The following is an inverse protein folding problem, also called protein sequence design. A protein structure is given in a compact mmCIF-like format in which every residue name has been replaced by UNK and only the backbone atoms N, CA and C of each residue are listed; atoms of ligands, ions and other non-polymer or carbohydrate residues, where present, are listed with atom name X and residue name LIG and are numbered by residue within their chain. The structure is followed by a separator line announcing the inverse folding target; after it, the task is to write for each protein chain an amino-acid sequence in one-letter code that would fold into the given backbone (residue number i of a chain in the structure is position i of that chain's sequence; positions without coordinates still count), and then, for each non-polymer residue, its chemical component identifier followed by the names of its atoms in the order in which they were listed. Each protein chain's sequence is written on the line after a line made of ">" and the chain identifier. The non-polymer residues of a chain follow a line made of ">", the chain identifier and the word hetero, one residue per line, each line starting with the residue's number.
data_IF_062164080842
#
_entry.id   IF_062164080842
#
_cell.length_a   1.000
_cell.length_b   1.000
_cell.length_c   1.000
_cell.angle_alpha   90.00
_cell.angle_beta   90.00
_cell.angle_gamma   90.00
#
_symmetry.space_group_name_H-M   'P 1'
#
loop_
_entity.id
_entity.type
_entity.pdbx_description
1 polymer ?
#
# COMPACT_ATOMS: atom_id res chain seq x y z
N UNK A 1 1.48 -44.59 12.28
CA UNK A 1 1.27 -44.96 13.76
C UNK A 1 1.57 -44.11 14.36
N UNK A 2 0.60 -44.70 15.68
CA UNK A 2 0.80 -43.71 16.99
C UNK A 2 0.25 -44.98 17.67
N UNK A 3 0.78 -44.73 19.03
CA UNK A 3 0.83 -45.54 20.37
C UNK A 3 -0.52 -45.09 21.51
N UNK A 4 -1.67 -45.94 21.13
CA UNK A 4 -2.57 -46.12 22.28
C UNK A 4 -2.48 -46.92 23.05
N UNK A 5 -2.52 -46.59 23.94
CA UNK A 5 -2.41 -47.67 25.37
C UNK A 5 -1.65 -48.66 25.09
N UNK A 6 -0.42 -48.98 24.30
CA UNK A 6 0.38 -49.80 24.33
C UNK A 6 0.08 -51.07 23.36
N UNK A 7 -0.66 -50.57 22.23
CA UNK A 7 -1.14 -50.49 20.73
C UNK A 7 -0.50 -49.28 19.81
N UNK A 8 0.04 -50.48 18.71
CA UNK A 8 0.29 -49.16 17.66
C UNK A 8 -0.60 -49.10 16.64
N UNK A 9 -0.63 -48.63 16.39
CA UNK A 9 -2.18 -48.11 15.31
C UNK A 9 -2.32 -47.00 14.22
N UNK A 10 -2.69 -46.97 13.20
CA UNK A 10 -3.37 -45.88 12.63
C UNK A 10 -4.33 -45.32 13.03
N UNK A 11 -3.98 -44.28 13.34
CA UNK A 11 -5.63 -43.08 13.58
C UNK A 11 -6.98 -43.21 12.61
N UNK A 12 -7.21 -44.28 11.56
CA UNK A 12 -8.33 -44.83 10.77
C UNK A 12 -8.81 -45.95 11.67
N UNK A 13 -7.74 -46.74 11.83
CA UNK A 13 -7.72 -47.79 12.26
C UNK A 13 -8.74 -47.78 13.85
N UNK A 14 -7.85 -46.73 14.43
CA UNK A 14 -8.54 -46.27 15.60
C UNK A 14 -10.41 -45.69 15.57
N UNK A 15 -10.39 -44.71 15.07
CA UNK A 15 -11.38 -44.19 14.97
C UNK A 15 -12.74 -45.58 14.25
N UNK A 16 -12.04 -46.09 13.01
CA UNK A 16 -12.84 -47.36 13.09
C UNK A 16 -13.36 -48.30 14.57
N UNK A 17 -12.27 -48.34 15.05
CA UNK A 17 -12.51 -49.63 15.95
C UNK A 17 -13.28 -48.69 17.51
N UNK A 18 -12.96 -47.73 17.59
CA UNK A 18 -13.80 -46.93 18.51
C UNK A 18 -14.45 -46.10 18.83
N UNK A 19 -14.66 -45.63 17.76
CA UNK A 19 -15.86 -44.50 17.13
C UNK A 19 -17.07 -45.16 16.33
N UNK A 20 -16.19 -46.35 15.85
CA UNK A 20 -17.24 -46.98 14.38
C UNK A 20 -17.32 -45.86 13.21
N UNK A 21 -16.35 -45.02 12.92
CA UNK A 21 -16.09 -44.18 12.22
C UNK A 21 -15.24 -44.44 10.67
N UNK A 22 -15.98 -44.91 9.81
CA UNK A 22 -14.97 -44.94 8.71
C UNK A 22 -14.33 -43.40 8.06
N UNK A 23 -13.35 -43.55 7.99
CA UNK A 23 -12.89 -42.15 7.36
C UNK A 23 -13.17 -41.92 5.96
N UNK A 24 -13.82 -40.67 5.78
CA UNK A 24 -13.90 -40.45 4.08
C UNK A 24 -12.26 -40.71 3.43
N UNK A 25 -11.49 -39.74 4.12
CA UNK A 25 -10.27 -38.84 3.50
C UNK A 25 -9.17 -39.20 4.14
N UNK A 26 -8.62 -40.98 4.52
CA UNK A 26 -7.37 -41.57 4.87
C UNK A 26 -6.06 -41.15 5.00
N UNK A 27 -6.22 -40.71 3.88
CA UNK A 27 -5.12 -40.23 2.97
C UNK A 27 -4.88 -38.24 3.07
N UNK A 28 -5.21 -38.01 3.84
CA UNK A 28 -5.33 -36.62 4.32
C UNK A 28 -4.36 -36.04 5.68
N UNK A 29 -3.75 -35.48 5.78
CA UNK A 29 -2.57 -34.97 7.05
C UNK A 29 -3.50 -35.12 8.29
N UNK A 30 -2.94 -35.03 9.23
CA UNK A 30 -3.97 -35.12 10.54
C UNK A 30 -3.29 -33.74 11.10
N UNK A 31 -4.25 -33.07 12.02
CA UNK A 31 -4.06 -32.05 12.82
C UNK A 31 -3.30 -32.02 14.35
N UNK A 32 -2.57 -31.63 14.68
CA UNK A 32 -2.01 -31.98 16.25
C UNK A 32 -2.65 -31.05 16.91
N UNK A 33 -3.70 -31.07 17.62
CA UNK A 33 -4.31 -30.71 19.28
C UNK A 33 -3.13 -30.61 20.54
N UNK A 34 -2.83 -31.28 20.30
CA UNK A 34 -1.55 -30.87 21.46
C UNK A 34 -0.67 -30.36 21.44
N UNK A 35 0.49 -30.74 22.21
CA UNK A 35 1.56 -30.34 22.26
C UNK A 35 2.50 -30.46 21.15
N UNK A 36 3.18 -29.58 20.91
CA UNK A 36 4.44 -30.09 19.79
C UNK A 36 5.60 -30.75 20.15
N UNK A 37 5.83 -30.68 22.08
CA UNK A 37 6.79 -31.69 22.49
C UNK A 37 6.42 -33.46 22.14
N UNK A 38 7.45 -34.33 21.64
CA UNK A 38 7.37 -35.91 21.74
C UNK A 38 6.69 -36.35 23.12
N UNK A 39 5.91 -37.10 22.46
CA UNK A 39 5.26 -38.17 22.99
C UNK A 39 3.82 -36.97 23.90
N UNK A 40 3.62 -35.96 23.68
CA UNK A 40 2.42 -35.19 23.89
C UNK A 40 1.60 -34.62 23.14
N UNK A 41 1.85 -35.13 21.67
CA UNK A 41 0.91 -35.20 20.30
C UNK A 41 -0.21 -35.61 20.71
N UNK A 42 -1.35 -34.65 20.21
CA UNK A 42 -3.09 -35.45 19.99
C UNK A 42 -3.42 -35.40 18.36
N UNK A 43 -3.21 -36.42 17.88
CA UNK A 43 -3.69 -36.32 16.34
C UNK A 43 -5.04 -36.71 16.19
N UNK A 44 -5.67 -35.57 15.51
CA UNK A 44 -7.03 -35.82 14.55
C UNK A 44 -7.35 -35.54 13.39
N UNK A 45 -7.82 -36.72 12.76
CA UNK A 45 -7.97 -36.16 11.40
C UNK A 45 -9.48 -34.89 10.79
N UNK A 46 -8.66 -34.57 9.66
CA UNK A 46 -9.42 -33.40 9.23
C UNK A 46 -10.32 -32.92 9.47
N UNK A 47 -10.87 -34.12 8.60
CA UNK A 47 -12.93 -34.53 8.89
C UNK A 47 -13.79 -34.41 9.99
N UNK A 48 -12.98 -34.43 11.33
CA UNK A 48 -13.74 -34.08 12.86
C UNK A 48 -13.34 -33.10 13.50
N UNK A 49 -12.42 -32.10 12.55
CA UNK A 49 -12.15 -31.24 13.27
C UNK A 49 -13.17 -29.88 12.61
N UNK A 50 -13.30 -28.97 13.60
CA UNK A 50 -14.73 -27.69 13.54
C UNK A 50 -13.34 -26.24 13.61
N UNK A 51 -13.60 -25.46 13.17
CA UNK A 51 -12.68 -24.55 13.49
C UNK A 51 -13.93 -23.33 13.86
N UNK A 52 -13.48 -22.93 15.66
CA UNK A 52 -14.19 -23.07 16.68
C UNK A 52 -14.07 -21.38 16.29
N UNK A 53 -15.68 -21.05 16.30
CA UNK A 53 -16.49 -19.43 15.86
C UNK A 53 -15.10 -18.57 16.84
N UNK A 54 -15.24 -17.20 16.49
CA UNK A 54 -14.73 -15.83 16.92
C UNK A 54 -13.92 -16.06 17.11
N UNK A 55 -12.65 -16.83 16.37
CA UNK A 55 -11.13 -16.94 15.94
C UNK A 55 -10.84 -15.59 15.66
N UNK A 56 -10.21 -14.65 16.04
CA UNK A 56 -9.19 -13.33 15.10
C UNK A 56 -8.45 -13.92 14.28
N UNK A 57 -8.65 -13.50 12.60
CA UNK A 57 -8.09 -13.82 11.78
C UNK A 57 -6.73 -12.87 11.71
N UNK A 58 -4.99 -12.81 12.50
CA UNK A 58 -4.31 -12.21 12.05
C UNK A 58 -3.49 -11.49 10.81
N UNK A 59 -3.85 -12.27 9.86
CA UNK A 59 -3.49 -12.45 8.34
C UNK A 59 -4.22 -11.97 7.52
N UNK A 60 -4.45 -10.72 7.16
CA UNK A 60 -5.00 -10.77 5.64
C UNK A 60 -3.91 -10.25 4.67
N UNK A 61 -4.90 -10.93 3.10
CA UNK A 61 -4.18 -10.65 2.32
C UNK A 61 -4.50 -9.64 1.38
N UNK A 62 -4.16 -8.26 0.27
CA UNK A 62 -4.50 -7.61 -0.42
C UNK A 62 -5.96 -7.66 -0.94
N UNK A 63 -6.48 -8.76 -1.24
CA UNK A 63 -8.09 -9.10 -1.70
C UNK A 63 -8.83 -8.83 -0.87
N UNK A 64 -8.23 -9.93 0.75
CA UNK A 64 -9.45 -9.64 1.68
C UNK A 64 -9.48 -8.07 2.45
N UNK A 65 -8.54 -7.42 2.08
CA UNK A 65 -8.49 -6.08 2.76
C UNK A 65 -8.99 -4.89 1.91
N UNK A 66 -9.19 -4.78 0.53
CA UNK A 66 -9.83 -4.77 -0.11
C UNK A 66 -11.70 -4.91 -0.39
N UNK A 67 -12.04 -5.53 -0.23
CA UNK A 67 -13.21 -6.38 0.62
C UNK A 67 -13.83 -6.18 1.79
N UNK A 68 -12.76 -5.92 2.92
CA UNK A 68 -13.19 -5.38 4.16
C UNK A 68 -13.37 -4.06 4.14
N UNK A 69 -12.84 -3.36 3.59
CA UNK A 69 -12.96 -1.53 3.22
C UNK A 69 -13.92 -1.38 2.50
N UNK A 70 -14.22 -2.57 1.57
CA UNK A 70 -16.10 -2.20 0.86
C UNK A 70 -17.15 -2.37 1.83
N UNK A 71 -16.80 -3.45 2.81
CA UNK A 71 -17.99 -3.83 3.60
C UNK A 71 -18.10 -2.98 4.42
N UNK A 72 -17.03 -2.74 4.87
CA UNK A 72 -16.63 -1.66 6.36
C UNK A 72 -17.07 -0.32 6.12
N UNK A 73 -16.49 0.29 5.25
CA UNK A 73 -17.03 1.69 4.35
C UNK A 73 -18.75 2.30 4.23
N UNK A 74 -19.46 2.58 4.99
CA UNK A 74 -20.46 3.42 5.31
C UNK A 74 -20.57 5.37 5.36
N UNK A 75 -21.31 5.50 4.11
CA UNK A 75 -21.51 7.21 4.33
C UNK A 75 -21.79 7.51 5.84
N UNK A 76 -21.60 8.89 6.66
CA UNK A 76 -21.67 9.33 7.69
C UNK A 76 -23.05 9.01 8.43
N UNK A 77 -24.08 9.61 7.69
CA UNK A 77 -25.33 9.02 8.07
C UNK A 77 -25.97 7.79 8.65
N UNK A 78 -25.79 6.22 7.25
CA UNK A 78 -25.72 5.27 7.59
C UNK A 78 -24.71 4.51 8.88
N UNK A 79 -23.43 5.41 9.38
CA UNK A 79 -22.65 4.95 9.69
C UNK A 79 -23.75 5.18 10.87
N UNK A 80 -23.78 6.33 11.46
CA UNK A 80 -24.72 7.08 12.68
C UNK A 80 -25.59 5.91 12.88
N UNK A 81 -26.35 5.71 12.24
CA UNK A 81 -27.51 4.88 12.27
C UNK A 81 -27.11 3.43 12.96
N UNK A 82 -26.54 2.71 12.01
CA UNK A 82 -25.81 1.56 12.51
C UNK A 82 -24.95 1.46 14.10
N UNK A 83 -24.30 2.55 14.30
CA UNK A 83 -24.01 2.58 15.83
C UNK A 83 -25.05 3.06 16.83
N UNK A 84 -26.28 3.59 16.57
CA UNK A 84 -27.43 3.65 17.29
C UNK A 84 -28.02 2.24 17.11
N UNK A 85 -28.47 1.11 16.36
CA UNK A 85 -28.66 -0.13 16.02
C UNK A 85 -28.03 -0.90 17.33
N UNK A 86 -26.24 -0.61 17.03
CA UNK A 86 -25.39 -1.81 18.13
C UNK A 86 -26.13 -0.86 19.50
N UNK A 87 -26.02 0.06 19.96
CA UNK A 87 -25.56 0.80 20.81
C UNK A 87 -27.17 -0.02 21.64
N UNK A 88 -28.61 0.04 20.51
CA UNK A 88 -30.01 -0.24 20.83
C UNK A 88 -29.70 -2.33 21.44
N UNK A 89 -29.08 -2.85 20.27
CA UNK A 89 -28.94 -4.27 20.64
C UNK A 89 -27.94 -4.95 21.50
N UNK A 90 -26.60 -4.15 21.96
CA UNK A 90 -26.16 -4.46 22.99
C UNK A 90 -26.91 -3.88 24.70
N UNK A 91 -28.26 -3.35 24.88
CA UNK A 91 -28.91 -3.62 25.61
C UNK A 91 -28.30 -2.92 26.88
N UNK A 92 -27.75 -1.81 26.86
CA UNK A 92 -26.99 -1.66 28.12
C UNK A 92 -28.19 -0.72 29.14
N UNK A 93 -29.47 -0.32 28.33
CA UNK A 93 -30.31 0.09 29.41
C UNK A 93 -31.28 -0.57 30.02
N UNK A 94 -30.83 -1.97 30.20
CA UNK A 94 -31.07 -3.02 30.83
C UNK A 94 -30.01 -3.70 31.60
N UNK A 95 -28.73 -3.18 31.38
CA UNK A 95 -27.79 -3.58 31.99
C UNK A 95 -28.11 -3.84 33.63
N UNK A 96 -28.39 -4.90 34.72
CA UNK A 96 -28.10 -4.89 35.81
C UNK A 96 -26.45 -4.39 36.53
N UNK A 97 -25.81 -4.85 35.97
CA UNK A 97 -24.32 -4.43 36.61
C UNK A 97 -24.56 -2.29 36.06
N UNK A 98 -24.54 -1.85 35.02
CA UNK A 98 -24.31 -0.36 34.70
C UNK A 98 -25.51 0.02 36.20
N UNK A 99 -26.58 -0.64 35.73
CA UNK A 99 -27.78 -0.48 36.85
C UNK A 99 -27.18 -0.26 38.67
N UNK A 100 -26.66 -1.16 38.42
CA UNK A 100 -25.89 -1.15 40.24
C UNK A 100 -24.92 -0.19 40.57
N UNK A 101 -24.16 0.24 39.52
CA UNK A 101 -23.25 1.51 39.15
C UNK A 101 -23.90 2.93 39.42
N UNK A 102 -25.06 2.73 39.29
CA UNK A 102 -26.33 4.07 38.81
C UNK A 102 -26.17 4.68 37.43
N UNK A 103 -25.28 3.87 36.56
CA UNK A 103 -24.92 4.52 35.19
C UNK A 103 -26.02 4.49 34.17
N UNK A 104 -26.40 5.05 33.60
CA UNK A 104 -27.09 5.54 32.38
C UNK A 104 -26.53 6.06 31.16
N UNK A 105 -26.90 4.42 30.00
CA UNK A 105 -26.70 5.35 28.59
C UNK A 105 -27.88 5.58 27.72
N UNK A 106 -27.68 7.23 27.19
CA UNK A 106 -28.22 8.19 26.43
C UNK A 106 -28.33 7.05 24.86
N UNK A 107 -29.62 7.34 24.32
CA UNK A 107 -30.13 6.94 22.95
C UNK A 107 -29.74 8.19 21.79
N UNK A 108 -28.99 9.22 22.13
CA UNK A 108 -28.85 10.13 21.25
C UNK A 108 -27.02 10.84 21.19
N UNK A 109 -27.02 10.57 19.79
CA UNK A 109 -25.46 11.17 19.83
C UNK A 109 -25.35 12.64 20.78
N UNK A 110 -24.36 12.66 21.40
CA UNK A 110 -24.20 14.04 21.70
C UNK A 110 -24.15 15.44 20.83
N UNK A 111 -25.01 16.52 21.09
CA UNK A 111 -24.44 17.05 20.06
C UNK A 111 -23.71 18.77 20.82
N UNK A 112 -22.43 18.46 19.95
CA UNK A 112 -21.65 19.64 20.37
C UNK A 112 -21.82 21.10 19.18
N UNK A 113 -21.73 22.12 19.54
CA UNK A 113 -21.16 23.07 18.67
C UNK A 113 -19.64 23.01 17.92
N UNK A 114 -20.02 23.18 16.75
CA UNK A 114 -18.42 23.50 15.98
C UNK A 114 -18.01 24.54 15.64
N UNK A 115 -17.00 24.89 15.27
CA UNK A 115 -16.75 26.12 14.00
C UNK A 115 -15.76 24.99 12.77
N UNK A 116 -16.59 26.00 11.50
CA UNK A 116 -15.66 25.35 10.39
C UNK A 116 -15.16 27.12 10.08
N UNK A 117 -13.91 26.60 10.44
CA UNK A 117 -12.41 27.64 9.92
C UNK A 117 -12.44 27.59 8.63
N UNK A 118 -12.25 29.25 7.85
CA UNK A 118 -12.18 29.61 6.72
C UNK A 118 -10.87 28.93 5.98
N UNK A 119 -10.92 28.12 4.75
CA UNK A 119 -9.80 27.96 4.12
C UNK A 119 -9.03 28.89 3.84
N UNK A 120 -7.64 29.14 4.22
CA UNK A 120 -6.50 29.71 3.58
C UNK A 120 -6.15 29.98 2.10
N UNK A 121 -5.91 30.68 1.65
CA UNK A 121 -6.06 31.24 0.03
C UNK A 121 -4.29 30.18 -0.41
N UNK A 122 -4.61 29.39 -1.28
CA UNK A 122 -3.42 29.07 -2.19
C UNK A 122 -2.80 29.59 -3.11
N UNK A 123 -1.33 30.42 -2.85
CA UNK A 123 -0.39 30.65 -3.74
C UNK A 123 0.04 29.66 -4.46
N UNK A 124 -0.30 30.23 -6.09
CA UNK A 124 0.55 29.65 -7.20
C UNK A 124 1.24 30.41 -7.98
N UNK A 125 1.88 29.98 -9.02
CA UNK A 125 3.10 30.97 -9.82
C UNK A 125 1.88 31.67 -10.56
N UNK A 126 0.99 31.38 -10.94
CA UNK A 126 0.35 32.30 -12.05
C UNK A 126 -1.45 32.57 -11.02
N UNK A 127 -1.63 31.78 -10.12
CA UNK A 127 -3.12 32.00 -9.91
C UNK A 127 -3.21 32.06 -8.43
N UNK A 128 -4.15 32.27 -7.86
CA UNK A 128 -4.22 32.13 -6.28
C UNK A 128 -6.11 31.73 -6.47
N UNK A 129 -6.23 30.88 -5.18
CA UNK A 129 -7.19 29.83 -4.97
C UNK A 129 -7.70 29.97 -3.70
N UNK A 130 -8.89 29.62 -3.77
CA UNK A 130 -9.12 29.44 -2.27
C UNK A 130 -10.01 27.98 -2.02
N UNK A 131 -9.18 26.69 -1.39
CA UNK A 131 -9.82 25.46 -1.58
C UNK A 131 -11.33 25.54 -0.94
N UNK A 132 -12.23 24.58 -1.40
CA UNK A 132 -13.70 24.06 -1.46
C UNK A 132 -13.47 22.54 -0.96
N UNK A 133 -14.40 22.36 0.29
CA UNK A 133 -13.88 21.41 0.99
C UNK A 133 -12.91 20.46 1.20
N UNK A 134 -12.14 21.77 1.69
CA UNK A 134 -10.29 20.55 1.71
C UNK A 134 -9.80 20.15 0.33
N UNK A 135 -10.13 20.83 -0.48
CA UNK A 135 -9.86 20.35 -1.78
C UNK A 135 -9.17 21.52 -2.98
N UNK A 136 -8.67 20.93 -3.60
CA UNK A 136 -8.06 22.40 -4.62
C UNK A 136 -7.21 20.95 -5.97
N UNK A 137 -7.01 21.71 -6.58
CA UNK A 137 -5.96 20.90 -7.72
C UNK A 137 -5.32 21.72 -8.47
N UNK A 138 -3.93 21.15 -9.30
CA UNK A 138 -3.35 21.81 -10.32
C UNK A 138 -3.60 22.03 -11.98
N UNK A 139 -4.56 21.34 -12.34
CA UNK A 139 -5.39 22.03 -13.47
C UNK A 139 -5.53 23.37 -14.18
N UNK A 140 -4.36 24.22 -15.02
CA UNK A 140 -4.22 24.98 -14.99
C UNK A 140 -3.60 25.83 -13.87
N UNK A 141 -2.60 25.09 -13.08
CA UNK A 141 -2.16 26.12 -12.17
C UNK A 141 -0.29 25.24 -12.28
N UNK A 142 0.46 26.16 -12.24
CA UNK A 142 2.05 26.32 -11.88
C UNK A 142 2.30 26.30 -10.20
N UNK A 143 3.48 25.79 -10.64
CA UNK A 143 4.38 25.46 -8.71
C UNK A 143 4.76 26.72 -8.77
N UNK A 144 5.14 27.12 -7.47
CA UNK A 144 5.05 28.57 -6.78
C UNK A 144 6.76 28.63 -8.13
N UNK A 145 7.36 27.90 -7.86
CA UNK A 145 9.00 27.53 -8.12
C UNK A 145 9.43 26.27 -8.30
N UNK A 146 9.83 25.82 -10.03
CA UNK A 146 9.91 24.58 -10.60
C UNK A 146 11.27 24.65 -10.83
N UNK A 147 12.13 23.89 -10.57
CA UNK A 147 13.09 23.67 -11.05
C UNK A 147 13.45 22.94 -12.28
N UNK A 148 14.20 23.42 -13.47
CA UNK A 148 14.43 22.58 -14.93
C UNK A 148 15.21 21.16 -14.67
N UNK A 149 14.22 20.15 -15.13
CA UNK A 149 14.58 19.02 -15.38
C UNK A 149 15.39 18.59 -16.57
N UNK A 150 17.07 18.37 -16.44
CA UNK A 150 17.99 18.57 -17.56
C UNK A 150 18.64 17.11 -17.62
N UNK A 151 19.39 16.52 -16.22
CA UNK A 151 19.84 15.72 -16.09
C UNK A 151 19.27 14.33 -15.32
N UNK A 152 18.26 13.57 -15.88
CA UNK A 152 17.50 12.27 -15.07
C UNK A 152 17.52 10.96 -15.67
N UNK A 153 17.40 9.71 -14.57
CA UNK A 153 17.32 8.34 -15.17
C UNK A 153 16.20 7.85 -14.94
N UNK A 154 16.37 6.87 -15.27
CA UNK A 154 14.43 5.79 -15.08
C UNK A 154 15.29 4.18 -14.98
N UNK A 155 15.40 3.68 -13.58
CA UNK A 155 15.83 2.48 -13.16
C UNK A 155 14.09 1.54 -14.08
N UNK A 156 14.31 0.42 -14.64
CA UNK A 156 13.73 -0.25 -14.53
C UNK A 156 13.69 -1.69 -13.91
N UNK A 157 12.93 -1.85 -12.98
CA UNK A 157 13.19 -3.67 -12.33
C UNK A 157 11.73 -4.23 -12.07
N UNK A 158 11.23 -3.92 -13.14
CA UNK A 158 9.64 -4.75 -13.53
C UNK A 158 9.57 -4.75 -15.12
N UNK A 159 8.33 -5.93 -15.26
CA UNK A 159 8.22 -6.33 -16.85
C UNK A 159 7.61 -5.41 -16.99
N UNK A 160 8.25 -4.38 -18.09
CA UNK A 160 7.36 -3.31 -18.75
C UNK A 160 7.99 -3.30 -19.81
N UNK A 161 7.15 -3.00 -21.49
CA UNK A 161 8.12 -2.55 -22.72
C UNK A 161 8.15 -1.17 -22.71
N UNK A 162 9.49 -1.25 -23.47
CA UNK A 162 10.30 -0.18 -23.92
C UNK A 162 8.95 0.80 -23.63
N UNK A 163 8.26 0.66 -25.42
CA UNK A 163 7.39 1.53 -25.84
C UNK A 163 6.58 2.09 -24.52
N UNK A 164 6.09 1.34 -23.76
CA UNK A 164 4.93 1.46 -22.72
C UNK A 164 6.04 3.07 -21.81
N UNK A 165 7.13 2.64 -21.57
CA UNK A 165 7.70 3.71 -20.87
C UNK A 165 8.31 4.65 -21.37
N UNK A 166 8.70 4.85 -23.00
CA UNK A 166 9.07 5.88 -23.51
C UNK A 166 7.66 6.95 -23.61
N UNK A 167 6.80 6.41 -23.50
CA UNK A 167 5.26 6.65 -23.94
C UNK A 167 4.86 7.77 -22.44
N UNK A 168 5.07 7.00 -21.68
CA UNK A 168 5.40 7.33 -19.85
C UNK A 168 6.36 8.90 -19.93
N UNK A 169 7.29 8.80 -20.52
CA UNK A 169 8.54 9.56 -20.05
C UNK A 169 8.02 11.15 -21.05
N UNK A 170 7.81 11.40 -22.19
CA UNK A 170 6.99 12.14 -23.17
C UNK A 170 5.96 12.74 -22.00
N UNK A 171 4.94 11.77 -21.80
CA UNK A 171 3.90 12.11 -21.09
C UNK A 171 4.03 13.06 -19.75
N UNK A 172 4.89 12.51 -18.98
CA UNK A 172 5.72 12.94 -17.35
C UNK A 172 5.95 14.57 -17.94
N UNK A 173 7.07 14.46 -18.60
CA UNK A 173 7.56 15.87 -19.16
C UNK A 173 6.74 16.79 -19.55
N UNK A 174 5.82 16.57 -20.59
CA UNK A 174 4.79 17.23 -20.52
C UNK A 174 3.92 17.71 -19.55
N UNK A 175 3.36 16.83 -19.09
CA UNK A 175 2.63 17.24 -17.54
C UNK A 175 3.68 18.41 -16.47
N UNK A 176 4.76 17.41 -16.75
CA UNK A 176 6.10 18.56 -15.98
C UNK A 176 6.16 20.22 -16.54
N UNK A 177 5.38 20.47 -17.59
CA UNK A 177 5.76 21.68 -18.41
C UNK A 177 4.56 22.48 -18.10
N UNK A 178 3.38 21.83 -18.33
CA UNK A 178 1.81 22.56 -17.99
C UNK A 178 1.91 22.90 -16.70
N UNK A 179 2.56 21.90 -15.38
CA UNK A 179 2.84 22.68 -14.15
C UNK A 179 3.77 22.70 -13.98
N UNK A 180 4.49 23.67 -14.40
CA UNK A 180 5.91 25.05 -14.64
C UNK A 180 7.04 24.03 -14.15
N UNK A 181 6.88 22.59 -13.83
CA UNK A 181 7.89 21.63 -13.94
C UNK A 181 8.80 21.36 -15.25
N UNK A 182 9.89 22.26 -15.67
CA UNK A 182 9.96 21.84 -17.21
C UNK A 182 11.17 20.70 -17.61
N UNK A 183 11.02 20.15 -17.92
CA UNK A 183 11.85 19.01 -18.50
C UNK A 183 12.42 18.99 -19.62
N UNK A 184 13.41 19.76 -19.82
CA UNK A 184 14.34 20.16 -20.79
C UNK A 184 15.13 18.83 -21.59
N UNK A 185 15.13 17.59 -21.04
CA UNK A 185 15.87 16.47 -21.84
C UNK A 185 14.79 15.50 -21.31
N UNK A 186 13.83 15.53 -22.47
CA UNK A 186 13.13 14.28 -22.67
C UNK A 186 13.07 13.34 -22.63
N UNK A 187 14.55 12.63 -22.64
CA UNK A 187 15.54 11.13 -23.31
C UNK A 187 15.95 11.04 -21.83
N UNK A 188 15.02 10.96 -21.00
CA UNK A 188 16.24 10.29 -19.69
C UNK A 188 16.92 8.97 -20.17
N UNK A 189 18.07 8.75 -19.37
CA UNK A 189 19.06 7.53 -19.17
C UNK A 189 18.33 6.41 -18.57
N UNK A 190 17.49 5.91 -19.70
CA UNK A 190 17.29 4.34 -19.21
C UNK A 190 17.58 3.08 -19.03
N UNK A 191 18.08 2.26 -17.70
CA UNK A 191 18.60 1.48 -17.54
C UNK A 191 17.58 0.69 -17.35
N UNK A 192 17.51 -1.13 -17.68
CA UNK A 192 16.57 -1.67 -17.45
C UNK A 192 17.73 -2.77 -17.06
N UNK A 193 16.82 -3.81 -15.89
CA UNK A 193 17.53 -4.64 -15.23
C UNK A 193 17.64 -5.85 -16.45
N UNK A 194 16.34 -6.15 -17.19
CA UNK A 194 16.09 -7.48 -18.47
C UNK A 194 17.49 -7.26 -19.15
N UNK A 195 18.25 -5.92 -19.12
CA UNK A 195 19.15 -6.05 -20.34
C UNK A 195 20.40 -6.24 -19.62
N UNK A 196 20.61 -6.30 -17.84
CA UNK A 196 21.58 -6.42 -17.30
C UNK A 196 21.39 -7.75 -16.03
N UNK A 197 21.24 -9.06 -16.97
CA UNK A 197 21.27 -10.52 -16.00
C UNK A 197 22.23 -10.32 -15.44
N UNK A 198 21.61 -10.73 -14.11
CA UNK A 198 22.30 -11.15 -12.93
C UNK A 198 22.47 -9.82 -12.09
N UNK A 199 22.29 -8.93 -12.41
CA UNK A 199 22.86 -7.35 -11.78
C UNK A 199 21.86 -7.29 -10.42
N UNK A 200 21.91 -6.64 -9.58
CA UNK A 200 21.24 -6.30 -8.35
C UNK A 200 20.78 -4.91 -8.47
N UNK A 201 19.50 -4.04 -8.27
CA UNK A 201 19.44 -2.83 -8.36
C UNK A 201 20.63 -1.86 -8.12
N UNK A 202 21.05 -1.96 -7.01
CA UNK A 202 22.26 -1.06 -6.63
C UNK A 202 23.30 -1.08 -7.47
N UNK A 203 23.67 -2.08 -8.20
CA UNK A 203 24.29 -1.95 -9.29
C UNK A 203 23.85 -1.30 -10.35
N UNK A 204 22.63 -1.39 -10.98
CA UNK A 204 21.96 -0.43 -11.80
C UNK A 204 21.62 0.88 -11.83
N UNK A 205 21.27 1.59 -10.56
CA UNK A 205 21.57 2.68 -9.62
C UNK A 205 23.19 3.45 -9.90
N UNK A 206 23.74 2.53 -9.66
CA UNK A 206 25.16 2.86 -9.77
C UNK A 206 26.20 3.63 -11.50
N UNK A 207 25.11 2.35 -11.88
CA UNK A 207 25.70 2.48 -13.56
C UNK A 207 24.76 3.65 -14.23
N UNK A 208 24.09 3.55 -14.04
CA UNK A 208 22.78 5.05 -14.30
C UNK A 208 23.68 6.38 -13.96
N UNK A 209 24.05 6.60 -12.88
CA UNK A 209 24.73 7.46 -12.13
C UNK A 209 25.85 7.67 -12.39
N UNK A 210 26.43 7.11 -13.09
CA UNK A 210 27.82 7.37 -13.56
C UNK A 210 27.56 7.65 -14.91
N UNK A 211 25.94 7.07 -15.84
CA UNK A 211 26.26 7.35 -17.05
C UNK A 211 25.63 9.04 -17.19
N UNK A 212 25.14 8.98 -16.55
CA UNK A 212 24.41 10.69 -16.42
C UNK A 212 25.28 11.47 -15.72
N UNK A 213 26.07 11.29 -14.97
CA UNK A 213 27.92 11.80 -14.78
C UNK A 213 28.61 12.45 -16.46
N UNK A 214 28.55 11.38 -17.41
CA UNK A 214 29.16 11.02 -18.42
C UNK A 214 28.31 11.98 -19.84
N UNK A 215 27.52 12.12 -19.45
CA UNK A 215 26.52 13.16 -20.14
C UNK A 215 26.65 14.35 -20.44
N UNK A 216 27.25 14.62 -19.78
CA UNK A 216 27.41 16.27 -19.74
C UNK A 216 26.74 17.21 -19.77
N UNK A 217 25.26 16.79 -18.75
CA UNK A 217 24.10 17.79 -19.38
C UNK A 217 24.00 18.56 -17.74
N UNK A 218 25.27 18.68 -17.19
CA UNK A 218 25.10 18.73 -15.85
C UNK A 218 25.03 17.89 -14.81
N UNK A 219 24.65 18.53 -13.51
CA UNK A 219 25.31 16.99 -12.54
C UNK A 219 23.82 16.16 -12.31
N UNK A 220 23.69 14.96 -12.26
CA UNK A 220 22.52 14.32 -11.97
C UNK A 220 21.46 14.93 -10.67
N UNK A 221 20.35 14.91 -11.56
CA UNK A 221 19.13 15.79 -10.35
C UNK A 221 18.10 14.38 -9.69
N UNK A 222 17.82 13.73 -10.74
CA UNK A 222 16.95 12.34 -10.05
C UNK A 222 16.70 11.35 -10.25
N UNK A 223 16.86 10.25 -9.97
CA UNK A 223 16.20 8.81 -10.80
C UNK A 223 15.19 8.43 -10.31
N UNK A 224 14.12 7.65 -11.30
CA UNK A 224 12.82 7.53 -11.74
C UNK A 224 12.87 5.66 -10.86
N UNK A 225 12.42 5.35 -10.64
CA UNK A 225 12.65 3.65 -10.43
C UNK A 225 10.95 3.25 -10.53
N UNK A 226 10.97 2.42 -11.90
CA UNK A 226 9.43 1.66 -12.05
C UNK A 226 9.71 0.28 -11.25
N UNK A 227 9.12 -0.13 -10.12
CA UNK A 227 9.38 -1.20 -9.73
C UNK A 227 8.36 -2.26 -10.04
N UNK A 228 7.92 -3.60 -10.15
CA UNK A 228 6.98 -4.55 -10.06
C UNK A 228 5.82 -3.98 -9.33
N UNK A 229 5.74 -4.31 -8.36
CA UNK A 229 4.75 -3.81 -7.43
C UNK A 229 4.49 -2.98 -6.32
N UNK A 230 4.02 -2.87 -5.79
CA UNK A 230 3.68 -1.66 -4.65
C UNK A 230 4.60 -1.98 -3.60
N UNK A 231 4.77 -3.43 -2.99
CA UNK A 231 5.24 -4.33 -1.89
C UNK A 231 6.55 -4.47 -2.72
N UNK A 232 7.20 -4.04 -3.72
CA UNK A 232 8.55 -4.79 -3.94
C UNK A 232 9.71 -4.39 -3.44
N UNK A 233 10.36 -5.73 -3.02
CA UNK A 233 11.74 -5.41 -2.10
C UNK A 233 12.71 -4.92 -2.05
N UNK A 234 12.65 -4.32 -3.15
CA UNK A 234 13.72 -3.63 -4.27
C UNK A 234 13.23 -2.19 -3.79
N UNK A 235 12.04 -2.09 -3.51
CA UNK A 235 12.22 -0.31 -3.02
C UNK A 235 12.98 -0.06 -1.99
N UNK A 236 13.09 -0.54 -0.76
CA UNK A 236 14.32 -0.73 0.34
C UNK A 236 15.60 -0.49 -0.12
N UNK A 237 15.74 -1.31 -1.22
CA UNK A 237 17.28 -1.10 -1.89
C UNK A 237 17.25 0.34 -2.31
N UNK A 238 16.87 0.94 -3.32
CA UNK A 238 16.26 2.13 -4.28
C UNK A 238 16.47 3.04 -3.28
N UNK A 239 15.64 2.91 -1.99
CA UNK A 239 16.13 4.58 -0.91
C UNK A 239 17.06 4.77 0.05
N UNK A 240 17.42 3.43 0.16
CA UNK A 240 18.71 3.10 0.75
C UNK A 240 20.14 3.93 -0.16
N UNK A 241 19.69 3.61 -1.46
CA UNK A 241 20.71 4.06 -2.73
C UNK A 241 20.47 5.27 -2.32
N UNK A 242 19.37 5.85 -2.86
CA UNK A 242 19.43 6.81 -3.15
C UNK A 242 19.75 7.77 -2.21
N UNK A 243 19.37 7.81 -0.36
CA UNK A 243 19.76 8.59 0.37
C UNK A 243 20.73 8.64 1.09
N UNK A 244 21.52 7.52 0.87
CA UNK A 244 22.32 6.63 1.80
C UNK A 244 23.81 7.16 1.16
N UNK A 245 23.90 6.85 -0.48
CA UNK A 245 24.92 6.09 -1.12
C UNK A 245 25.68 7.23 -2.52
N UNK A 246 24.22 7.46 -2.95
CA UNK A 246 24.38 8.15 -4.45
C UNK A 246 24.19 9.85 -4.01
N UNK A 247 23.54 9.92 -3.07
CA UNK A 247 22.70 11.05 -2.15
C UNK A 247 21.96 12.17 -3.90
N UNK A 248 21.49 11.15 -4.75
CA UNK A 248 20.82 11.57 -5.57
C UNK A 248 18.98 11.44 -5.20
N UNK A 249 18.32 12.09 -5.58
CA UNK A 249 16.87 12.42 -5.56
C UNK A 249 16.45 11.23 -5.99
N UNK A 250 15.23 10.26 -5.42
CA UNK A 250 14.81 9.28 -6.36
C UNK A 250 13.01 9.32 -6.00
N UNK A 251 12.26 8.87 -7.24
CA UNK A 251 10.59 8.74 -7.11
C UNK A 251 10.42 7.30 -7.51
N UNK A 252 9.50 6.68 -7.18
CA UNK A 252 9.52 5.14 -7.57
C UNK A 252 7.76 5.29 -7.80
N UNK A 253 7.75 4.66 -8.62
CA UNK A 253 6.25 4.16 -9.54
C UNK A 253 6.40 2.49 -9.96
N UNK A 254 4.70 2.28 -9.75
CA UNK A 254 4.64 0.74 -9.77
C UNK A 254 4.34 0.65 -11.57
N UNK A 255 4.69 -0.18 -11.83
CA UNK A 255 4.96 -0.67 -13.85
C UNK A 255 3.65 -0.69 -14.14
N UNK A 256 2.50 -1.62 -13.38
CA UNK A 256 1.41 -1.14 -13.79
C UNK A 256 0.48 0.09 -14.07
N UNK A 257 1.16 1.33 -13.48
CA UNK A 257 0.53 3.17 -13.54
C UNK A 257 1.27 3.32 -15.02
N UNK A 258 2.68 2.93 -15.50
CA UNK A 258 2.79 3.05 -16.62
C UNK A 258 2.10 3.24 -17.91
N UNK A 259 1.77 2.06 -18.53
CA UNK A 259 0.98 1.90 -19.40
C UNK A 259 -0.62 2.89 -19.45
N UNK A 260 -0.99 3.22 -18.32
CA UNK A 260 -2.22 3.43 -17.57
C UNK A 260 -2.05 4.97 -17.20
N UNK A 261 -0.80 5.86 -17.13
CA UNK A 261 -0.78 7.13 -17.03
C UNK A 261 -1.28 8.21 -17.52
N UNK A 262 -2.14 9.23 -16.89
CA UNK A 262 -2.73 9.72 -16.84
C UNK A 262 -2.43 11.14 -16.45
N UNK A 263 -2.72 12.63 -17.03
CA UNK A 263 -2.59 13.89 -16.62
C UNK A 263 -2.65 13.61 -14.89
N UNK A 264 -3.71 13.58 -14.44
CA UNK A 264 -3.12 13.27 -12.41
C UNK A 264 -2.53 12.85 -12.20
N UNK A 265 -1.90 11.20 -12.59
CA UNK A 265 -0.98 10.64 -12.03
C UNK A 265 0.27 11.36 -12.44
N UNK A 266 0.72 11.57 -13.94
CA UNK A 266 1.68 12.51 -14.14
C UNK A 266 1.72 13.41 -13.10
N UNK A 267 0.73 14.40 -13.05
CA UNK A 267 1.25 15.85 -11.90
C UNK A 267 1.24 15.27 -10.82
N UNK A 268 1.05 14.20 -10.30
CA UNK A 268 0.87 13.88 -8.83
C UNK A 268 1.98 13.54 -8.89
N UNK A 269 2.75 12.84 -9.62
CA UNK A 269 4.18 12.62 -10.15
C UNK A 269 5.52 14.29 -9.53
N UNK A 270 5.20 14.84 -10.96
CA UNK A 270 5.60 15.79 -10.77
C UNK A 270 5.67 16.53 -9.70
N UNK A 271 4.76 16.44 -8.62
CA UNK A 271 4.46 17.37 -7.25
C UNK A 271 5.36 16.85 -6.54
N UNK A 272 5.65 15.63 -6.56
CA UNK A 272 6.72 14.77 -5.82
C UNK A 272 8.43 15.15 -6.39
N UNK A 273 8.54 14.99 -7.58
CA UNK A 273 9.67 15.07 -7.90
C UNK A 273 10.33 16.60 -7.61
N UNK A 274 9.10 17.49 -7.80
CA UNK A 274 9.84 18.52 -7.83
C UNK A 274 10.12 19.36 -5.78
N UNK A 275 9.17 18.26 -5.35
CA UNK A 275 9.82 18.54 -3.74
C UNK A 275 10.77 18.06 -3.63
N UNK A 276 11.12 16.53 -3.89
CA UNK A 276 12.90 16.45 -3.81
C UNK A 276 13.81 17.18 -4.77
N UNK A 277 13.50 17.47 -5.81
CA UNK A 277 14.69 18.26 -6.55
C UNK A 277 14.70 20.02 -5.77
N UNK A 278 14.23 20.38 -4.71
CA UNK A 278 14.34 21.19 -3.61
C UNK A 278 13.32 22.74 -4.47
N UNK A 279 12.29 21.79 -5.47
CA UNK A 279 11.45 23.62 -5.99
C UNK A 279 10.57 23.83 -5.08
N UNK A 280 9.84 24.95 -5.10
CA UNK A 280 8.67 25.35 -4.28
C UNK A 280 7.13 24.75 -4.72
N UNK A 281 6.23 24.56 -3.47
CA UNK A 281 5.40 23.81 -4.11
C UNK A 281 4.00 24.59 -3.46
N UNK A 282 2.77 25.24 -3.78
CA UNK A 282 2.37 26.26 -3.88
C UNK A 282 1.70 26.05 -1.53
N UNK A 283 1.84 27.51 -1.86
CA UNK A 283 2.06 28.17 -0.47
C UNK A 283 0.48 28.73 0.47
N UNK A 284 0.37 28.69 1.53
CA UNK A 284 -0.92 29.60 2.11
C UNK A 284 -0.79 30.66 2.23
N UNK A 285 -1.38 31.73 1.59
CA UNK A 285 -1.43 33.19 2.36
C UNK A 285 -1.49 33.17 3.51
#
# INVERSE_FOLDING_TARGET
>A
MVDIQGENMSVAAYFRLKYKMQLRYPNLPLVNVGSKRPGKEAWLPIEVCVVAAAQHCANMTDLDSAEIVRQTSYPPPIRQEKIMEQVYQAGFVNDPFLAAFGIKVDHNFERIQAHVIDAPTLLFKNVSERPTGGQWSLRGKKFVEGIPVRNWGVIVAANVSERDIHLFDVKLADSGDQCGLPFEDKNPMLIRQDQHRGAQVDELMKMCHQELERRGAGPPQFLLGILQSKNSPVYGVVKRMSDTVLGLPSQCIVSENVPRANLPFCVGVCLKINTEVEGQEPRAA
#
